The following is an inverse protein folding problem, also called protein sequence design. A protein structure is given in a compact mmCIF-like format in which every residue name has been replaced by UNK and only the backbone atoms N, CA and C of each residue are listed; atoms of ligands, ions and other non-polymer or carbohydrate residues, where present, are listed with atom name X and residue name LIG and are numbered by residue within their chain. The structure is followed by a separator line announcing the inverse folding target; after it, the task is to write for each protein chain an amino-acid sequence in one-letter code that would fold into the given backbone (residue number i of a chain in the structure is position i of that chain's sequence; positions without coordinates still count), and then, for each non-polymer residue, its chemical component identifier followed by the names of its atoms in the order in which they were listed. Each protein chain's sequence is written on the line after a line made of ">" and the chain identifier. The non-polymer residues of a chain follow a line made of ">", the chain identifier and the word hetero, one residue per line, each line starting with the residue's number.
data_IF_501894414259
#
_entry.id   IF_501894414259
#
_cell.length_a   1.000
_cell.length_b   1.000
_cell.length_c   1.000
_cell.angle_alpha   90.00
_cell.angle_beta   90.00
_cell.angle_gamma   90.00
#
_symmetry.space_group_name_H-M   'P 1'
#
loop_
_entity.id
_entity.type
_entity.pdbx_description
1 polymer ?
#
# COMPACT_ATOMS: atom_id res chain seq x y z
N UNK A 1 -4.64 13.29 -17.98
CA UNK A 1 -3.44 12.04 -17.45
C UNK A 1 -3.76 10.99 -16.86
N UNK A 2 -3.32 9.79 -17.27
CA UNK A 2 -3.68 8.50 -15.83
C UNK A 2 -2.85 8.73 -15.39
N UNK A 3 -2.88 8.17 -14.23
CA UNK A 3 -1.83 7.25 -12.91
C UNK A 3 -0.54 6.88 -13.77
N UNK A 4 -0.86 6.38 -14.79
CA UNK A 4 0.30 5.43 -15.42
C UNK A 4 1.44 6.84 -16.10
N UNK A 5 0.65 7.72 -16.78
CA UNK A 5 1.58 8.80 -17.47
C UNK A 5 2.18 9.52 -16.09
N UNK A 6 1.71 10.02 -14.48
CA UNK A 6 2.10 10.48 -13.25
C UNK A 6 2.85 9.23 -13.26
N UNK A 7 3.31 8.23 -13.29
CA UNK A 7 4.25 7.04 -12.94
C UNK A 7 5.41 7.56 -13.88
N UNK A 8 5.38 7.47 -14.97
CA UNK A 8 6.30 7.77 -16.33
C UNK A 8 6.78 9.45 -16.02
N UNK A 9 5.54 10.00 -15.46
CA UNK A 9 6.45 11.37 -15.12
C UNK A 9 7.28 11.84 -13.58
N UNK A 10 7.20 11.19 -12.88
CA UNK A 10 7.73 10.71 -11.63
C UNK A 10 9.08 10.42 -12.17
N UNK A 11 9.48 9.35 -12.80
CA UNK A 11 10.39 8.37 -13.10
C UNK A 11 11.47 8.94 -14.12
N UNK A 12 10.80 10.50 -14.57
CA UNK A 12 11.57 11.11 -15.58
C UNK A 12 11.98 12.47 -15.21
N UNK A 13 11.54 12.75 -13.72
CA UNK A 13 11.77 14.13 -13.02
C UNK A 13 13.36 14.08 -12.48
N UNK A 14 14.30 14.80 -12.72
CA UNK A 14 15.49 15.36 -11.90
C UNK A 14 15.40 14.67 -10.68
N UNK A 15 16.34 14.20 -10.17
CA UNK A 15 16.38 13.81 -8.56
C UNK A 15 15.95 14.88 -7.67
N UNK A 16 16.56 16.02 -7.96
CA UNK A 16 16.46 17.22 -7.17
C UNK A 16 14.93 17.54 -6.69
N UNK A 17 14.09 17.25 -7.58
CA UNK A 17 12.79 17.59 -8.23
C UNK A 17 11.92 16.21 -7.25
N UNK A 18 12.69 15.14 -7.22
CA UNK A 18 12.23 13.65 -6.52
C UNK A 18 12.53 13.54 -5.38
N UNK A 19 13.79 14.32 -4.80
CA UNK A 19 14.05 14.46 -3.60
C UNK A 19 13.01 15.35 -2.91
N UNK A 20 12.85 16.31 -3.36
CA UNK A 20 11.88 17.35 -3.05
C UNK A 20 10.41 17.14 -2.90
N UNK A 21 9.81 16.42 -3.27
CA UNK A 21 8.72 14.88 -3.39
C UNK A 21 8.72 14.70 -2.28
N UNK A 22 9.47 13.64 -2.15
CA UNK A 22 9.97 12.88 -1.14
C UNK A 22 9.88 13.21 0.27
N UNK A 23 10.74 14.35 0.62
CA UNK A 23 10.67 15.35 1.44
C UNK A 23 9.27 15.83 2.08
N UNK A 24 8.52 16.42 0.83
CA UNK A 24 7.41 16.84 1.13
C UNK A 24 6.56 15.73 1.89
N UNK A 25 6.03 14.64 1.60
CA UNK A 25 5.55 13.59 1.80
C UNK A 25 5.82 13.34 3.08
N UNK A 26 7.38 13.07 3.31
CA UNK A 26 7.78 12.54 4.86
C UNK A 26 7.06 13.91 5.97
N UNK A 27 7.68 15.17 5.67
CA UNK A 27 6.93 15.99 6.72
C UNK A 27 5.30 16.13 6.84
N UNK A 28 4.58 15.47 5.91
CA UNK A 28 3.49 15.23 5.65
C UNK A 28 2.80 14.08 6.74
N UNK A 29 3.69 13.09 6.59
CA UNK A 29 3.06 12.00 7.31
C UNK A 29 3.90 12.17 8.92
N UNK A 30 4.58 12.74 9.41
CA UNK A 30 5.17 12.60 10.17
C UNK A 30 4.67 13.61 11.02
N UNK A 31 4.00 15.05 10.44
CA UNK A 31 3.04 16.21 11.05
C UNK A 31 1.37 15.52 11.24
N UNK A 32 1.09 14.28 10.78
CA UNK A 32 -0.41 13.66 10.60
C UNK A 32 -0.27 12.50 11.55
N UNK A 33 0.91 11.87 11.95
CA UNK A 33 1.13 10.82 12.76
C UNK A 33 1.78 11.29 13.85
N UNK A 34 2.18 12.56 14.04
CA UNK A 34 2.90 13.00 15.23
C UNK A 34 4.27 11.72 15.82
N UNK A 35 4.99 11.72 14.43
CA UNK A 35 5.91 10.35 14.47
C UNK A 35 7.02 11.67 14.06
N UNK A 36 7.93 12.09 14.78
CA UNK A 36 8.94 12.96 14.82
C UNK A 36 10.37 12.32 14.43
N UNK A 37 10.24 10.82 15.16
CA UNK A 37 11.60 9.92 14.52
C UNK A 37 11.24 8.78 13.72
N UNK A 38 10.20 8.81 12.51
CA UNK A 38 10.29 7.79 11.65
C UNK A 38 11.11 7.89 10.60
N UNK A 39 11.63 6.95 9.76
CA UNK A 39 12.29 7.03 8.63
C UNK A 39 11.51 7.75 8.08
N UNK A 40 12.68 8.47 6.92
CA UNK A 40 12.36 9.21 5.67
C UNK A 40 11.40 8.59 4.44
N UNK A 41 10.70 8.97 3.77
CA UNK A 41 10.33 8.61 2.50
C UNK A 41 11.34 9.17 1.53
N UNK A 42 11.76 8.15 0.87
CA UNK A 42 12.65 8.35 -0.14
C UNK A 42 12.56 8.23 -1.56
N UNK A 43 12.94 8.70 -2.48
CA UNK A 43 12.74 8.72 -3.79
C UNK A 43 11.78 7.46 -4.46
N UNK A 44 13.10 6.62 -3.95
CA UNK A 44 12.89 4.93 -4.45
C UNK A 44 11.44 4.52 -3.58
N UNK A 45 10.89 4.77 -2.65
CA UNK A 45 9.90 4.15 -1.76
C UNK A 45 8.65 4.79 -2.56
N UNK A 46 8.95 6.18 -2.93
CA UNK A 46 7.94 6.83 -3.70
C UNK A 46 7.16 5.96 -5.54
N UNK A 47 8.42 5.91 -5.68
CA UNK A 47 8.76 4.63 -6.99
C UNK A 47 8.54 3.42 -6.70
N UNK A 48 8.43 2.67 -5.75
CA UNK A 48 8.15 1.25 -5.12
C UNK A 48 6.09 1.29 -5.28
N UNK A 49 5.50 2.73 -4.40
CA UNK A 49 4.49 2.87 -4.26
C UNK A 49 3.56 3.11 -5.54
N UNK A 50 4.47 3.80 -6.18
CA UNK A 50 3.22 4.40 -7.67
C UNK A 50 3.30 3.42 -8.39
N UNK A 51 4.62 1.91 -8.84
CA UNK A 51 4.63 1.02 -9.64
C UNK A 51 3.68 -0.11 -9.03
N UNK A 52 3.63 -0.20 -7.14
CA UNK A 52 2.42 -1.08 -7.14
C UNK A 52 0.86 -0.82 -7.14
N UNK A 53 0.83 0.63 -6.80
CA UNK A 53 -0.20 1.32 -7.16
C UNK A 53 -0.91 1.20 -8.60
N UNK A 54 -0.17 1.14 -9.51
CA UNK A 54 -0.61 1.33 -11.03
C UNK A 54 -0.37 -0.07 -11.89
N UNK A 55 0.27 -1.36 -10.90
CA UNK A 55 -0.03 -2.39 -11.46
C UNK A 55 -1.33 -2.85 -11.18
N UNK A 56 -1.68 -2.52 -9.42
CA UNK A 56 -3.63 -3.30 -9.22
C UNK A 56 -4.27 -2.03 -9.82
N UNK A 57 -4.11 -0.97 -10.22
CA UNK A 57 -4.92 0.02 -11.01
C UNK A 57 -5.16 -0.77 -12.31
N UNK A 58 -4.26 -1.17 -13.14
CA UNK A 58 -4.15 -1.57 -14.49
C UNK A 58 -5.16 -2.99 -14.24
N UNK A 59 -4.90 -4.19 -13.03
CA UNK A 59 -5.46 -5.22 -12.99
C UNK A 59 -7.30 -4.73 -13.36
N UNK A 60 -7.45 -4.13 -12.04
CA UNK A 60 -8.78 -3.44 -12.44
C UNK A 60 -9.32 -2.79 -13.03
N UNK A 61 -9.03 -2.49 -14.45
CA UNK A 61 -8.44 -1.93 -15.51
C UNK A 61 -8.82 -2.88 -16.45
N UNK A 62 -8.69 -4.17 -16.42
CA UNK A 62 -8.61 -5.28 -17.20
C UNK A 62 -9.51 -6.16 -16.76
N UNK A 63 -10.61 -5.69 -15.49
CA UNK A 63 -11.23 -6.80 -14.90
C UNK A 63 -10.91 -8.16 -14.75
N UNK A 64 -9.22 -8.42 -13.99
CA UNK A 64 -8.84 -9.11 -13.32
C UNK A 64 -9.19 -9.20 -11.99
N UNK A 65 -8.85 -10.50 -11.15
CA UNK A 65 -9.27 -10.80 -10.11
C UNK A 65 -8.57 -9.89 -9.45
N UNK A 66 -8.64 -8.76 -8.75
CA UNK A 66 -7.74 -8.36 -8.20
C UNK A 66 -7.57 -8.46 -6.57
N UNK A 67 -8.77 -9.59 -5.93
CA UNK A 67 -7.60 -9.84 -4.69
C UNK A 67 -7.17 -10.89 -4.62
N UNK A 68 -7.00 -11.74 -5.29
CA UNK A 68 -5.88 -12.70 -5.72
C UNK A 68 -4.72 -12.17 -6.39
N UNK A 69 -4.74 -10.61 -6.66
CA UNK A 69 -3.41 -10.27 -7.65
C UNK A 69 -2.34 -10.18 -7.03
N UNK A 70 -0.85 -10.75 -6.98
CA UNK A 70 0.04 -10.84 -6.84
C UNK A 70 1.10 -9.73 -7.85
N UNK A 71 1.89 -9.10 -7.22
CA UNK A 71 2.81 -8.97 -8.22
C UNK A 71 4.07 -9.79 -8.42
N UNK A 72 4.35 -10.28 -9.69
CA UNK A 72 5.38 -10.87 -9.68
C UNK A 72 6.77 -9.99 -10.10
N UNK A 73 8.13 -10.22 -9.00
CA UNK A 73 8.92 -9.32 -9.24
C UNK A 73 8.29 -8.18 -9.13
N UNK A 74 7.38 -7.75 -8.19
CA UNK A 74 7.37 -6.13 -7.65
C UNK A 74 8.39 -5.43 -6.66
N UNK A 75 8.23 -4.27 -6.36
CA UNK A 75 8.85 -3.81 -5.74
C UNK A 75 9.19 -4.67 -4.15
N UNK A 76 10.42 -4.24 -3.66
CA UNK A 76 10.42 -5.06 -2.16
C UNK A 76 9.95 -3.47 -1.20
N UNK A 77 8.96 -4.14 -0.29
CA UNK A 77 7.86 -3.29 0.27
C UNK A 77 8.69 -2.81 1.91
N UNK A 78 10.03 -3.56 2.05
CA UNK A 78 10.36 -3.58 3.73
C UNK A 78 10.28 -2.28 4.08
N UNK A 79 10.97 -1.53 2.99
CA UNK A 79 10.86 0.25 3.06
C UNK A 79 9.95 1.12 4.33
N UNK A 80 9.35 0.37 3.55
CA UNK A 80 7.52 0.66 3.65
C UNK A 80 7.10 0.42 5.38
N UNK A 81 7.35 -0.71 5.59
CA UNK A 81 7.16 -1.20 6.97
C UNK A 81 8.25 -0.56 8.11
N UNK A 82 9.65 0.29 7.11
CA UNK A 82 10.63 0.30 8.29
C UNK A 82 10.00 1.94 8.51
N UNK A 83 9.15 2.65 7.45
CA UNK A 83 9.23 3.84 7.94
C UNK A 83 7.23 3.94 8.89
N UNK A 84 7.06 3.00 8.77
CA UNK A 84 5.82 2.75 9.62
C UNK A 84 6.22 2.14 10.97
N UNK A 85 7.43 2.15 10.95
CA UNK A 85 7.95 1.36 12.55
C UNK A 85 7.15 -0.15 12.78
N UNK A 86 6.65 -0.59 11.63
CA UNK A 86 5.73 -1.82 12.27
C UNK A 86 6.98 -3.10 12.10
N UNK A 87 8.34 -3.65 12.64
CA UNK A 87 9.10 -4.19 12.42
C UNK A 87 8.79 -5.86 12.77
N UNK A 88 7.64 -5.96 13.33
CA UNK A 88 6.70 -7.41 13.70
C UNK A 88 6.27 -7.81 12.46
N UNK A 89 5.87 -6.88 11.46
CA UNK A 89 4.83 -7.35 10.44
C UNK A 89 5.95 -7.80 9.10
N UNK A 90 5.29 -9.09 8.99
CA UNK A 90 5.97 -10.29 8.09
C UNK A 90 5.64 -9.42 6.63
N UNK A 91 6.18 -8.81 5.85
CA UNK A 91 5.41 -8.48 4.50
C UNK A 91 5.50 -9.69 3.20
N UNK A 92 5.28 -10.18 2.16
CA UNK A 92 5.35 -10.85 1.25
C UNK A 92 6.63 -10.15 0.26
N UNK A 93 7.58 -10.71 -0.33
CA UNK A 93 8.71 -10.60 -0.89
C UNK A 93 7.90 -10.07 -2.23
N UNK A 94 6.67 -10.52 -2.94
CA UNK A 94 5.43 -10.08 -3.84
C UNK A 94 4.39 -9.36 -3.37
N UNK A 95 4.07 -8.06 -3.36
CA UNK A 95 3.04 -7.50 -3.29
C UNK A 95 1.87 -7.99 -4.10
N UNK A 96 1.28 -7.96 -2.67
CA UNK A 96 -0.56 -8.16 -3.17
C UNK A 96 -1.15 -7.19 -1.83
N UNK A 97 -2.69 -7.44 -2.16
CA UNK A 97 -4.08 -6.14 -2.14
C UNK A 97 -3.16 -5.52 -0.33
N UNK A 98 -2.50 -6.59 0.69
CA UNK A 98 -2.30 -6.04 1.77
C UNK A 98 -1.16 -4.66 1.48
N UNK A 99 -0.34 -5.53 1.09
CA UNK A 99 0.59 -4.64 0.98
C UNK A 99 0.65 -3.22 0.02
N UNK A 100 -0.17 -3.68 -1.07
CA UNK A 100 -0.89 -2.14 -1.37
C UNK A 100 -1.23 -1.25 -0.18
N UNK A 101 -2.12 -1.33 0.45
CA UNK A 101 -2.98 -0.43 1.47
C UNK A 101 -1.80 -0.18 2.21
N UNK A 102 -0.68 -0.88 3.00
CA UNK A 102 -0.02 -0.24 3.93
C UNK A 102 0.86 0.75 3.08
N UNK A 103 0.80 0.23 1.56
CA UNK A 103 2.36 1.44 1.79
C UNK A 103 1.16 2.70 1.09
N UNK A 104 -0.04 2.81 0.50
CA UNK A 104 -1.16 3.98 0.35
C UNK A 104 -0.85 5.02 2.24
N UNK A 105 -0.67 4.12 2.66
CA UNK A 105 -0.83 4.82 4.49
C UNK A 105 -0.09 5.62 4.17
N UNK A 106 1.05 5.78 3.84
CA UNK A 106 2.53 6.70 3.62
C UNK A 106 2.38 8.07 2.67
N UNK A 107 1.59 8.13 1.83
CA UNK A 107 1.23 8.92 0.74
C UNK A 107 -0.41 9.76 0.60
N UNK A 108 -1.23 9.09 1.33
CA UNK A 108 -2.65 9.54 1.64
C UNK A 108 -2.58 10.53 2.72
N UNK A 109 -3.42 11.35 2.70
CA UNK A 109 -3.71 12.36 4.28
C UNK A 109 -4.80 11.30 4.62
N UNK A 110 -4.55 11.52 6.17
CA UNK A 110 -5.27 10.11 7.09
C UNK A 110 -6.55 9.99 7.18
N UNK A 111 -7.28 11.41 6.20
CA UNK A 111 -9.11 10.75 6.16
C UNK A 111 -9.19 9.95 5.31
N UNK A 112 -8.28 9.74 4.27
CA UNK A 112 -8.66 9.14 2.77
C UNK A 112 -7.86 8.10 3.46
N UNK A 113 -6.50 7.38 3.85
CA UNK A 113 -6.58 6.16 3.93
C UNK A 113 -7.67 5.28 5.48
N UNK A 114 -8.18 6.48 6.24
CA UNK A 114 -9.15 5.76 7.22
C UNK A 114 -9.93 4.99 6.42
N UNK A 115 -10.84 6.17 5.50
CA UNK A 115 -11.88 5.81 4.99
C UNK A 115 -11.71 4.77 4.14
N UNK A 116 -10.35 4.45 3.19
CA UNK A 116 -10.06 3.25 2.50
C UNK A 116 -10.07 1.93 3.60
N UNK A 117 -9.38 2.20 4.51
CA UNK A 117 -8.95 0.87 5.61
C UNK A 117 -10.48 0.76 6.07
N UNK A 118 -11.68 1.41 6.61
CA UNK A 118 -12.86 0.98 7.04
C UNK A 118 -13.72 0.13 5.91
N UNK A 119 -13.44 1.39 4.46
CA UNK A 119 -14.25 0.10 3.33
C UNK A 119 -14.04 -1.22 3.45
N UNK A 120 -12.37 -1.12 3.32
CA UNK A 120 -11.61 -2.81 3.16
C UNK A 120 -12.78 -3.50 4.70
N UNK A 121 -12.28 -3.18 5.76
CA UNK A 121 -12.88 -3.72 6.94
C UNK A 121 -14.10 -4.44 7.09
N UNK A 122 -14.97 -3.19 6.51
CA UNK A 122 -16.57 -3.85 5.93
C UNK A 122 -16.66 -4.66 4.65
N UNK A 123 -16.04 -4.68 4.04
CA UNK A 123 -15.82 -5.27 3.12
C UNK A 123 -15.57 -6.43 3.43
N UNK A 124 -14.43 -7.13 4.30
CA UNK A 124 -14.01 -8.55 4.77
C UNK A 124 -15.05 -8.70 5.68
N UNK A 125 -15.64 -7.88 6.84
CA UNK A 125 -17.05 -8.09 7.58
C UNK A 125 -18.03 -8.55 6.59
N UNK A 126 -18.29 -8.45 5.78
CA UNK A 126 -19.70 -8.73 5.08
C UNK A 126 -19.42 -10.02 4.45
N UNK A 127 -17.91 -9.98 3.54
CA UNK A 127 -17.58 -11.61 3.57
C UNK A 127 -17.38 -12.64 4.51
N UNK A 128 -17.31 -12.42 5.70
CA UNK A 128 -17.29 -13.54 7.02
C UNK A 128 -18.55 -14.22 7.00
N UNK A 129 -19.39 -12.97 6.75
CA UNK A 129 -20.66 -13.62 6.35
C UNK A 129 -21.92 -14.49 5.83
N UNK A 130 -20.72 -14.27 4.51
CA UNK A 130 -21.31 -14.69 2.64
C UNK A 130 -20.62 -16.38 3.20
N UNK A 131 -19.01 -16.45 3.41
CA UNK A 131 -18.46 -17.16 3.17
C UNK A 131 -17.96 -18.05 4.41
N UNK A 132 -17.88 -19.42 4.23
CA UNK A 132 -17.44 -20.40 5.22
C UNK A 132 -16.18 -20.23 5.92
N UNK A 133 -16.01 -20.24 7.16
CA UNK A 133 -14.48 -19.59 7.44
C UNK A 133 -13.45 -20.45 7.00
N UNK A 134 -13.28 -21.27 6.15
CA UNK A 134 -12.21 -22.15 5.40
C UNK A 134 -11.87 -21.10 4.07
N UNK A 135 -12.78 -21.03 3.71
CA UNK A 135 -13.05 -19.97 2.08
C UNK A 135 -12.66 -18.73 2.72
N UNK A 136 -12.76 -18.10 3.94
CA UNK A 136 -12.67 -16.59 3.93
C UNK A 136 -11.33 -16.88 4.52
N UNK A 137 -10.45 -17.72 4.81
CA UNK A 137 -9.07 -17.96 5.17
C UNK A 137 -8.38 -17.97 3.80
N UNK A 138 -8.68 -18.97 2.66
CA UNK A 138 -8.18 -18.59 1.55
C UNK A 138 -7.78 -17.47 1.00
N UNK A 139 -9.33 -16.56 1.20
CA UNK A 139 -9.52 -15.17 0.62
C UNK A 139 -8.53 -14.54 1.21
N UNK A 140 -8.57 -14.43 2.55
CA UNK A 140 -7.24 -13.40 3.13
C UNK A 140 -6.09 -13.55 3.14
N UNK A 141 -6.00 -15.38 2.82
CA UNK A 141 -4.65 -15.59 2.63
C UNK A 141 -4.33 -14.83 0.80
N UNK A 142 -4.58 -15.17 0.62
CA UNK A 142 -4.66 -14.71 -1.63
C UNK A 142 -4.34 -13.40 -1.30
N UNK A 143 -5.08 -12.27 -0.77
CA UNK A 143 -4.69 -11.19 -0.16
C UNK A 143 -3.97 -10.50 0.55
N UNK A 144 -2.99 -11.54 1.07
CA UNK A 144 -1.76 -11.49 2.15
C UNK A 144 -2.25 -10.84 2.87
N UNK A 145 -3.30 -10.83 3.69
CA UNK A 145 -3.60 -10.34 4.81
C UNK A 145 -3.50 -11.24 6.22
N UNK A 146 -2.59 -10.67 7.48
CA UNK A 146 -2.38 -11.63 8.19
C UNK A 146 -3.60 -11.54 8.75
N UNK A 147 -3.34 -12.87 10.09
CA UNK A 147 -4.57 -12.79 10.95
C UNK A 147 -5.03 -11.60 11.47
N UNK A 148 -4.21 -11.04 11.82
CA UNK A 148 -4.11 -9.34 13.03
C UNK A 148 -3.92 -8.41 12.15
N UNK A 149 -4.42 -8.33 10.61
CA UNK A 149 -4.73 -7.62 9.64
C UNK A 149 -5.76 -6.25 10.48
N UNK A 150 -6.12 -6.49 11.31
CA UNK A 150 -7.54 -5.53 12.12
C UNK A 150 -6.32 -4.47 12.45
N UNK A 151 -5.17 -5.02 13.25
CA UNK A 151 -4.52 -4.20 13.98
C UNK A 151 -3.59 -3.00 13.15
N UNK A 152 -3.13 -3.64 11.78
CA UNK A 152 -2.47 -3.08 11.17
C UNK A 152 -3.07 -2.37 10.26
N UNK A 153 -3.89 -1.96 9.95
CA UNK A 153 -5.29 -1.34 9.20
C UNK A 153 -6.01 0.03 10.05
#
# INVERSE_FOLDING_TARGET
>A
MTFGDLNYFYLNCKDELRQKIARDFTLKYRKTNDLSQSNAITPEVIEHINHVTNMFRNAVAHNEITYSKVINRGPNLSSVRNILGQYDLRLNSQPGVFELILSLRLVLDQAEYVEIANAIKQLLRDGKEQFNPDTMSNILNSMHFPEEYEFWL
#
